data_IF_293371586130
#
_entry.id   IF_293371586130
#
_cell.length_a   1.000
_cell.length_b   1.000
_cell.length_c   1.000
_cell.angle_alpha   90.00
_cell.angle_beta   90.00
_cell.angle_gamma   90.00
#
_symmetry.space_group_name_H-M   'P 1'
#
loop_
_entity.id
_entity.type
_entity.pdbx_description
1 polymer ?
#
# COMPACT_ATOMS: atom_id res chain seq x y z
N UNK A 1 2.89 -3.64 -22.04
CA UNK A 1 2.25 -4.14 -20.77
C UNK A 1 3.75 -4.03 -19.97
N UNK A 2 3.55 -3.57 -18.23
CA UNK A 2 4.26 -2.98 -17.28
C UNK A 2 4.58 -4.03 -16.91
N UNK A 3 5.62 -4.16 -16.26
CA UNK A 3 5.70 -5.52 -15.03
C UNK A 3 6.17 -5.03 -13.64
N UNK A 4 5.60 -5.25 -12.27
CA UNK A 4 5.90 -5.09 -11.48
C UNK A 4 6.74 -6.25 -10.48
N UNK A 5 8.04 -6.28 -10.47
CA UNK A 5 8.80 -6.64 -9.43
C UNK A 5 8.92 -6.73 -8.14
N UNK A 6 8.33 -7.13 -7.59
CA UNK A 6 8.51 -7.21 -5.35
C UNK A 6 9.02 -8.21 -5.39
N UNK A 7 10.53 -8.03 -4.54
CA UNK A 7 11.15 -8.22 -3.70
C UNK A 7 11.02 -8.44 -2.94
N UNK A 8 10.79 -9.47 -1.77
CA UNK A 8 10.47 -9.76 -0.44
C UNK A 8 11.99 -10.82 0.42
N UNK A 9 12.65 -10.03 1.41
CA UNK A 9 13.55 -10.70 2.21
C UNK A 9 13.28 -12.16 2.78
N UNK A 10 13.89 -12.78 3.31
CA UNK A 10 13.33 -13.93 4.20
C UNK A 10 12.88 -13.82 5.41
N UNK A 11 13.42 -12.48 5.70
CA UNK A 11 13.15 -12.03 6.62
C UNK A 11 11.46 -11.84 7.19
N UNK A 12 10.69 -11.34 5.89
CA UNK A 12 9.23 -10.97 5.92
C UNK A 12 8.62 -11.88 4.99
N UNK A 13 9.29 -13.11 4.26
CA UNK A 13 8.86 -13.92 3.33
C UNK A 13 7.72 -14.89 4.58
N UNK A 14 7.12 -15.43 4.27
CA UNK A 14 6.05 -16.75 4.95
C UNK A 14 7.05 -17.99 4.92
N UNK A 15 7.59 -17.67 4.00
CA UNK A 15 8.32 -19.27 3.44
C UNK A 15 9.73 -19.11 3.91
N UNK A 16 10.14 -20.35 4.48
CA UNK A 16 11.43 -20.29 5.17
C UNK A 16 13.17 -20.49 4.38
N UNK A 17 13.37 -19.58 4.33
CA UNK A 17 14.88 -19.37 3.92
C UNK A 17 15.54 -18.82 2.53
N UNK A 18 14.05 -17.97 1.97
CA UNK A 18 14.86 -17.54 0.44
C UNK A 18 14.20 -16.22 0.39
N UNK A 19 14.53 -15.17 -0.52
CA UNK A 19 13.93 -13.92 -0.83
C UNK A 19 12.39 -14.62 -1.70
N UNK A 20 11.25 -13.58 -1.80
CA UNK A 20 10.31 -14.50 -2.31
C UNK A 20 10.09 -13.01 -3.50
N UNK A 21 10.01 -13.51 -4.81
CA UNK A 21 9.75 -12.44 -5.92
C UNK A 21 8.58 -12.86 -6.25
N UNK A 22 7.71 -11.91 -6.24
CA UNK A 22 6.14 -11.65 -6.54
C UNK A 22 6.15 -10.68 -7.95
N UNK A 23 5.30 -11.13 -8.68
CA UNK A 23 5.62 -10.45 -10.37
C UNK A 23 3.85 -10.40 -10.83
N UNK A 24 3.57 -8.96 -10.76
CA UNK A 24 2.23 -8.30 -11.59
C UNK A 24 2.52 -7.09 -12.66
N UNK A 25 1.05 -7.41 -12.88
CA UNK A 25 1.28 -6.78 -14.31
C UNK A 25 -0.25 -5.11 -14.36
N UNK A 26 0.34 -4.54 -14.95
CA UNK A 26 -0.42 -3.36 -15.22
C UNK A 26 -1.39 -3.52 -16.40
N UNK A 27 -2.57 -3.08 -16.28
CA UNK A 27 -3.55 -2.79 -17.89
C UNK A 27 -3.57 -1.26 -18.43
N UNK A 28 -2.92 -0.31 -17.54
CA UNK A 28 -2.35 0.95 -17.56
C UNK A 28 -1.55 1.23 -18.06
N UNK A 29 -1.06 1.75 -19.18
CA UNK A 29 0.39 2.43 -19.71
C UNK A 29 1.18 3.20 -18.79
N UNK A 30 0.89 3.06 -17.32
CA UNK A 30 1.90 3.75 -16.27
C UNK A 30 3.83 2.88 -16.80
N UNK A 31 4.45 3.88 -16.54
CA UNK A 31 5.86 3.85 -17.74
C UNK A 31 7.09 3.27 -17.20
N UNK A 32 6.69 2.69 -16.23
CA UNK A 32 8.06 2.10 -15.63
C UNK A 32 8.17 0.61 -15.45
N UNK A 33 8.36 -0.67 -15.48
CA UNK A 33 9.74 -1.25 -15.18
C UNK A 33 10.17 -1.33 -13.60
N UNK A 34 9.38 -1.20 -12.73
CA UNK A 34 10.54 -1.14 -11.74
C UNK A 34 10.43 -2.25 -10.72
N UNK A 35 11.61 -2.53 -9.71
CA UNK A 35 11.95 -3.66 -8.87
C UNK A 35 11.61 -2.61 -7.53
N UNK A 36 10.69 -3.08 -6.33
CA UNK A 36 10.46 -2.96 -5.31
C UNK A 36 11.16 -3.85 -4.11
N UNK A 37 11.83 -3.34 -3.58
CA UNK A 37 12.68 -3.70 -2.38
C UNK A 37 11.59 -3.78 -1.26
N UNK A 38 11.12 -4.41 -0.60
CA UNK A 38 10.66 -4.48 0.69
C UNK A 38 11.59 -4.83 2.33
N UNK A 39 11.28 -3.81 2.64
CA UNK A 39 11.73 -3.38 4.08
C UNK A 39 10.97 -3.66 5.02
N UNK A 40 9.99 -3.55 5.50
CA UNK A 40 8.94 -4.04 6.49
C UNK A 40 7.82 -4.66 6.17
N UNK A 41 7.08 -5.51 7.31
CA UNK A 41 5.71 -5.32 7.21
C UNK A 41 4.72 -4.59 8.30
N UNK A 42 3.70 -3.54 7.65
CA UNK A 42 3.05 -2.65 8.50
C UNK A 42 2.12 -3.04 9.06
N UNK A 43 1.22 -4.24 7.93
CA UNK A 43 -0.29 -4.83 8.68
C UNK A 43 -0.17 -6.03 7.90
N UNK A 44 -0.46 -6.89 8.35
CA UNK A 44 -0.79 -8.07 8.22
C UNK A 44 -2.38 -8.79 8.98
N UNK A 45 -2.94 -8.97 7.61
CA UNK A 45 -4.14 -9.39 8.23
C UNK A 45 -4.88 -11.06 6.89
N UNK A 46 -6.11 -11.50 7.39
CA UNK A 46 -6.55 -12.69 6.19
C UNK A 46 -7.02 -11.85 5.26
N UNK A 47 -7.35 -10.47 5.41
CA UNK A 47 -7.41 -10.11 3.57
C UNK A 47 -6.65 -8.95 3.61
N UNK A 48 -5.64 -8.29 3.78
CA UNK A 48 -4.24 -7.72 2.84
C UNK A 48 -2.94 -7.88 3.61
N UNK A 49 -1.97 -7.62 3.43
CA UNK A 49 -0.55 -7.33 3.61
C UNK A 49 -0.65 -6.44 3.11
N UNK A 50 0.32 -5.00 4.12
CA UNK A 50 0.53 -3.70 3.38
C UNK A 50 2.16 -3.83 4.01
N UNK A 51 3.10 -3.69 2.94
CA UNK A 51 4.71 -3.13 3.11
C UNK A 51 4.96 -1.73 3.22
N UNK A 52 6.48 -1.45 3.84
CA UNK A 52 6.82 -0.68 3.54
C UNK A 52 8.14 -0.61 2.13
N UNK A 53 8.56 -0.56 1.30
CA UNK A 53 9.43 -0.76 0.00
C UNK A 53 10.05 0.64 -0.50
N UNK A 54 11.15 0.37 -0.98
CA UNK A 54 11.74 1.28 -1.87
C UNK A 54 11.81 0.95 -3.43
N UNK A 55 11.03 2.30 -4.05
CA UNK A 55 10.88 2.12 -5.42
C UNK A 55 11.92 2.92 -6.35
N UNK A 56 13.11 2.68 -6.73
CA UNK A 56 13.89 3.68 -7.60
C UNK A 56 14.32 4.83 -6.55
N UNK A 57 14.82 5.11 -5.40
CA UNK A 57 15.07 5.85 -4.33
C UNK A 57 13.28 6.43 -3.72
N UNK A 58 12.48 6.25 -4.13
CA UNK A 58 11.44 6.61 -3.28
C UNK A 58 10.67 5.31 -2.07
N UNK A 59 10.27 6.12 -0.81
CA UNK A 59 9.62 5.29 -0.29
C UNK A 59 7.97 5.24 -0.42
N UNK A 60 7.68 4.13 -0.68
CA UNK A 60 6.11 3.62 -0.69
C UNK A 60 5.74 2.88 0.10
N UNK A 61 4.66 2.18 -0.19
CA UNK A 61 3.53 1.88 0.41
C UNK A 61 3.18 0.64 -0.36
N UNK A 62 2.81 -0.38 -0.55
CA UNK A 62 2.42 -2.22 -1.18
C UNK A 62 1.54 -2.42 -0.46
N UNK A 63 0.29 -2.58 -0.61
CA UNK A 63 -1.01 -3.24 -0.27
C UNK A 63 -1.62 -4.47 -0.95
N UNK A 64 -1.23 -5.12 -0.60
CA UNK A 64 -1.37 -6.92 -1.46
C UNK A 64 -2.56 -8.01 -0.78
N UNK A 65 -3.56 -8.05 -2.06
CA UNK A 65 -4.03 -9.04 -1.43
C UNK A 65 -4.31 -10.41 -0.84
N UNK A 66 -4.87 -11.21 -0.76
CA UNK A 66 -4.58 -12.37 0.32
C UNK A 66 -5.18 -13.60 -0.54
N UNK A 67 -6.51 -13.11 -0.94
CA UNK A 67 -7.79 -14.31 -1.11
C UNK A 67 -8.50 -13.25 -2.41
N UNK A 68 -8.85 -13.96 -3.15
CA UNK A 68 -10.29 -13.83 -4.27
C UNK A 68 -11.35 -12.30 -4.11
N UNK A 69 -11.98 -12.56 -2.51
CA UNK A 69 -12.60 -11.18 -2.48
C UNK A 69 -11.94 -9.77 -2.12
N UNK A 70 -10.74 -10.06 -1.14
CA UNK A 70 -9.80 -8.80 -1.17
C UNK A 70 -9.15 -8.71 -1.86
N UNK A 71 -8.85 -9.07 -3.49
CA UNK A 71 -8.62 -8.96 -4.22
C UNK A 71 -9.72 -8.37 -4.93
N UNK A 72 -10.89 -8.31 -5.29
CA UNK A 72 -11.73 -7.47 -5.80
C UNK A 72 -12.19 -6.30 -4.97
N UNK A 73 -12.16 -6.31 -3.62
CA UNK A 73 -12.39 -5.24 -2.78
C UNK A 73 -10.77 -4.43 -3.44
N UNK A 74 -9.72 -4.59 -3.01
CA UNK A 74 -8.53 -4.04 -3.75
C UNK A 74 -8.71 -3.33 -4.96
N UNK A 75 -9.47 -4.51 -5.88
CA UNK A 75 -9.66 -3.26 -6.95
C UNK A 75 -10.55 -2.36 -6.94
N UNK A 76 -11.35 -2.15 -6.70
CA UNK A 76 -12.69 -1.40 -6.21
C UNK A 76 -11.81 -0.16 -5.38
N UNK A 77 -10.84 -0.17 -4.24
CA UNK A 77 -10.31 0.77 -3.98
C UNK A 77 -9.44 1.67 -4.39
N UNK A 78 -8.71 0.56 -5.77
CA UNK A 78 -7.97 1.28 -6.57
C UNK A 78 -8.27 2.37 -7.68
N UNK A 79 -9.50 1.77 -8.20
CA UNK A 79 -10.68 2.79 -8.83
C UNK A 79 -10.85 3.83 -7.97
N UNK A 80 -11.39 3.80 -6.73
CA UNK A 80 -11.29 5.03 -5.80
C UNK A 80 -10.58 5.61 -6.00
N UNK A 81 -8.72 5.49 -5.93
CA UNK A 81 -8.11 6.31 -5.71
C UNK A 81 -8.07 6.72 -7.49
N UNK A 82 -8.03 6.07 -8.08
CA UNK A 82 -7.58 6.61 -9.58
C UNK A 82 -8.67 7.75 -9.60
N UNK A 83 -9.95 7.66 -8.68
CA UNK A 83 -11.41 8.79 -10.01
C UNK A 83 -11.58 9.74 -8.43
N UNK A 84 -12.15 9.02 -7.60
CA UNK A 84 -13.02 9.68 -6.84
C UNK A 84 -12.29 10.73 -5.78
N UNK A 85 -11.13 9.86 -4.99
CA UNK A 85 -10.26 10.60 -4.42
C UNK A 85 -8.95 11.29 -5.25
N UNK A 86 -8.73 11.40 -6.21
CA UNK A 86 -7.81 11.98 -7.11
C UNK A 86 -7.36 13.39 -6.42
N UNK A 87 -8.63 14.28 -5.97
CA UNK A 87 -8.34 15.40 -5.72
C UNK A 87 -7.89 15.71 -4.39
N UNK A 88 -8.03 14.78 -3.57
CA UNK A 88 -7.75 15.06 -2.41
C UNK A 88 -6.09 14.68 -2.04
N UNK A 89 -5.57 13.95 -2.98
CA UNK A 89 -4.65 13.12 -3.40
C UNK A 89 -2.55 14.07 -2.90
N UNK A 90 -1.77 13.70 -1.92
CA UNK A 90 -0.72 14.01 -1.42
C UNK A 90 -1.21 15.94 -0.33
N UNK A 91 -2.21 15.68 -0.01
CA UNK A 91 -2.52 16.46 1.45
C UNK A 91 -3.45 15.27 2.23
N UNK A 92 -4.61 15.14 2.08
CA UNK A 92 -4.95 14.67 3.60
C UNK A 92 -5.22 12.82 2.85
N UNK A 93 -5.17 12.23 1.48
CA UNK A 93 -4.91 11.00 1.09
C UNK A 93 -3.85 10.98 0.58
N UNK A 94 -3.05 9.43 0.39
CA UNK A 94 -1.69 8.97 -0.14
C UNK A 94 -1.89 9.23 -1.30
N UNK A 95 -1.00 9.65 -2.10
CA UNK A 95 -0.77 9.54 -3.94
C UNK A 95 -0.71 8.38 -3.83
N UNK A 96 -1.22 8.25 -5.05
CA UNK A 96 -1.91 6.51 -5.89
C UNK A 96 -0.62 6.57 -7.12
N UNK A 97 0.10 5.53 -6.61
CA UNK A 97 1.40 5.64 -7.55
C UNK A 97 1.25 4.38 -8.77
N UNK A 98 0.21 3.25 -8.74
CA UNK A 98 -0.25 2.47 -9.46
C UNK A 98 -1.44 1.94 -8.49
N UNK A 99 -1.43 0.28 -9.53
CA UNK A 99 -1.84 -0.61 -9.47
C UNK A 99 -1.40 -1.63 -10.33
N UNK A 100 -1.22 -2.77 -10.03
CA UNK A 100 -0.74 -4.40 -10.73
C UNK A 100 -1.84 -5.36 -10.18
N UNK A 101 -1.36 -6.12 -10.86
CA UNK A 101 -2.43 -7.24 -11.14
C UNK A 101 -1.77 -8.64 -11.45
N UNK A 102 -2.07 -9.97 -11.01
CA UNK A 102 -1.61 -11.09 -11.09
C UNK A 102 -3.42 -12.24 -11.31
N UNK A 103 -3.11 -13.29 -11.87
CA UNK A 103 -3.74 -14.48 -11.43
C UNK A 103 -4.31 -14.28 -10.40
N UNK A 104 -3.86 -13.91 -9.22
CA UNK A 104 -4.39 -14.70 -7.46
C UNK A 104 -4.82 -13.02 -6.79
N UNK A 105 -3.54 -12.61 -7.29
CA UNK A 105 -3.79 -11.25 -6.13
C UNK A 105 -3.42 -9.68 -6.98
N UNK A 106 -4.02 -8.71 -6.19
CA UNK A 106 -3.51 -6.93 -6.46
C UNK A 106 -2.52 -6.71 -5.71
N UNK A 107 -2.22 -5.71 -6.07
CA UNK A 107 -1.11 -5.41 -5.46
C UNK A 107 -1.47 -3.34 -5.86
N UNK A 108 -1.55 -2.65 -4.65
CA UNK A 108 -1.94 -1.04 -5.25
C UNK A 108 -0.37 -0.17 -4.07
N UNK A 109 0.00 0.66 -4.88
CA UNK A 109 0.96 1.12 -4.60
C UNK A 109 0.42 2.45 -4.49
N UNK A 110 0.78 2.99 -3.04
CA UNK A 110 0.73 4.11 -2.67
C UNK A 110 1.93 5.11 -2.08
N UNK A 111 2.29 6.17 -2.07
CA UNK A 111 2.96 7.23 -1.08
C UNK A 111 3.03 6.25 0.68
N UNK A 112 4.41 6.97 0.56
CA UNK A 112 4.27 6.22 2.48
C UNK A 112 4.20 8.06 3.08
N UNK A 113 3.43 7.94 3.84
CA UNK A 113 2.82 9.08 4.52
C UNK A 113 3.37 9.24 6.29
N UNK A 114 4.55 7.75 6.63
CA UNK A 114 5.12 7.96 7.54
C UNK A 114 3.88 6.86 8.42
N UNK A 115 3.82 7.37 10.09
CA UNK A 115 3.75 6.02 10.84
C UNK A 115 2.18 6.26 11.08
N UNK A 116 1.01 5.08 11.32
CA UNK A 116 -0.27 5.51 11.21
C UNK A 116 -0.82 6.30 12.84
N UNK A 117 -1.67 6.84 12.44
CA UNK A 117 -2.38 7.92 13.43
C UNK A 117 -3.13 7.04 15.24
N UNK A 118 -2.80 6.18 14.55
CA UNK A 118 -3.23 4.95 15.63
C UNK A 118 -1.78 4.57 16.43
N UNK A 119 -0.93 5.30 16.31
CA UNK A 119 0.21 5.53 17.10
C UNK A 119 0.20 6.32 18.43
N UNK A 120 -0.74 7.26 17.71
CA UNK A 120 -0.32 8.88 18.64
C UNK A 120 -1.45 8.28 19.51
N UNK A 121 -0.96 8.21 20.94
CA UNK A 121 -2.08 8.46 21.73
C UNK A 121 -2.60 9.39 21.74
N UNK A 122 -3.64 9.64 21.83
CA UNK A 122 -4.77 10.95 21.47
C UNK A 122 -4.48 11.90 22.66
N UNK A 123 -3.95 11.26 23.68
CA UNK A 123 -3.01 12.34 25.05
C UNK A 123 -2.21 13.04 24.57
N UNK A 124 -1.65 12.90 23.67
CA UNK A 124 -0.09 13.88 22.54
C UNK A 124 -1.28 15.39 21.84
N UNK A 125 -2.25 15.05 21.53
CA UNK A 125 -3.26 16.13 20.93
C UNK A 125 -3.63 17.27 22.39
N UNK A 126 -3.18 18.32 21.55
CA UNK A 126 -3.15 19.64 22.22
C UNK A 126 -4.59 19.87 22.87
N UNK A 127 -5.05 20.44 24.05
CA UNK A 127 -6.12 20.25 24.47
C UNK A 127 -7.25 21.64 23.37
N UNK A 128 -6.88 22.28 22.55
CA UNK A 128 -7.29 22.59 21.52
C UNK A 128 -8.24 21.43 20.64
N UNK A 129 -7.18 20.56 19.61
CA UNK A 129 -7.85 19.47 19.19
C UNK A 129 -8.51 18.48 19.46
N UNK A 130 -8.74 18.12 20.84
CA UNK A 130 -9.47 17.42 21.45
C UNK A 130 -10.93 17.70 21.07
N UNK A 131 -11.19 19.40 21.16
CA UNK A 131 -12.85 20.25 21.08
C UNK A 131 -13.32 19.38 19.93
N UNK A 132 -12.73 19.36 19.33
CA UNK A 132 -13.22 19.38 17.46
C UNK A 132 -14.13 17.97 17.52
N UNK A 133 -13.24 17.35 18.23
CA UNK A 133 -14.18 15.62 18.26
C UNK A 133 -15.32 14.95 19.26
N UNK A 134 -15.19 15.97 20.33
CA UNK A 134 -16.22 15.87 21.57
C UNK A 134 -17.84 17.17 21.14
N UNK A 135 -17.54 18.11 20.07
CA UNK A 135 -18.92 18.28 19.53
C UNK A 135 -20.08 17.56 18.25
N UNK A 136 -20.49 16.59 19.11
CA UNK A 136 -21.55 15.92 18.49
C UNK A 136 -22.56 15.41 19.13
#
# INVERSE_FOLDING_TARGET
>A
MTMLTVTMPPSIATTAGSAVELTFTSTSSSILDFRVDVHSLVYNSSHSKVYRANAAGANIVLKISTNQQSFEDLTREADAYQDLLAPAQGSFIPRFLGYYKNDCQGCLILEDCGNPAAYLYFLELSREERKFFTSS
#
